data_IF_035809625595
#
_entry.id   IF_035809625595
#
_cell.length_a   1.000
_cell.length_b   1.000
_cell.length_c   1.000
_cell.angle_alpha   90.00
_cell.angle_beta   90.00
_cell.angle_gamma   90.00
#
_symmetry.space_group_name_H-M   'P 1'
#
loop_
_entity.id
_entity.type
_entity.pdbx_description
1 polymer ?
#
# COMPACT_ATOMS: atom_id res chain seq x y z
N UNK A 1 -38.33 -22.04 -63.50
CA UNK A 1 -37.42 -22.19 -62.68
C UNK A 1 -36.00 -22.74 -62.26
N UNK A 2 -35.46 -23.50 -63.06
CA UNK A 2 -34.52 -24.72 -63.55
C UNK A 2 -33.57 -23.73 -63.94
N UNK A 3 -33.28 -23.10 -64.79
CA UNK A 3 -32.65 -22.69 -65.32
C UNK A 3 -31.15 -21.67 -64.84
N UNK A 4 -31.95 -21.14 -63.49
CA UNK A 4 -30.58 -19.97 -62.82
C UNK A 4 -29.84 -21.01 -61.80
N UNK A 5 -29.73 -22.30 -61.69
CA UNK A 5 -29.33 -23.22 -60.49
C UNK A 5 -27.89 -23.45 -60.96
N UNK A 6 -27.88 -23.59 -62.40
CA UNK A 6 -26.21 -24.11 -62.98
C UNK A 6 -25.31 -23.06 -62.79
N UNK A 7 -25.17 -22.07 -62.98
CA UNK A 7 -24.52 -20.86 -63.26
C UNK A 7 -23.96 -20.52 -61.64
N UNK A 8 -24.99 -20.47 -60.93
CA UNK A 8 -24.57 -20.76 -59.09
C UNK A 8 -23.71 -21.81 -58.51
N UNK A 9 -23.92 -22.78 -59.15
CA UNK A 9 -23.43 -24.05 -58.63
C UNK A 9 -21.93 -23.68 -59.32
N UNK A 10 -22.06 -23.70 -60.00
CA UNK A 10 -20.24 -22.80 -61.08
C UNK A 10 -19.90 -22.22 -60.41
N UNK A 11 -20.14 -21.62 -59.75
CA UNK A 11 -19.45 -20.64 -58.69
C UNK A 11 -18.78 -20.60 -57.65
N UNK A 12 -19.98 -21.37 -56.64
CA UNK A 12 -20.23 -21.54 -55.55
C UNK A 12 -19.08 -22.98 -54.97
N UNK A 13 -18.74 -23.90 -56.22
CA UNK A 13 -18.11 -25.11 -56.12
C UNK A 13 -16.63 -24.52 -56.24
N UNK A 14 -16.07 -24.03 -57.02
CA UNK A 14 -14.72 -23.41 -57.03
C UNK A 14 -14.32 -22.20 -55.62
N UNK A 15 -15.44 -21.71 -54.71
CA UNK A 15 -15.36 -20.71 -54.19
C UNK A 15 -14.97 -21.75 -52.68
N UNK A 16 -16.25 -22.62 -53.19
CA UNK A 16 -16.36 -23.62 -51.20
C UNK A 16 -14.53 -24.62 -51.72
N UNK A 17 -13.93 -25.08 -52.29
CA UNK A 17 -12.65 -25.29 -53.11
C UNK A 17 -11.58 -24.73 -52.35
N UNK A 18 -11.62 -23.77 -52.86
CA UNK A 18 -10.36 -22.73 -52.32
C UNK A 18 -10.60 -22.53 -51.27
N UNK A 19 -11.88 -22.02 -50.49
CA UNK A 19 -11.71 -21.72 -48.79
C UNK A 19 -11.24 -23.21 -48.39
N UNK A 20 -12.06 -24.40 -48.57
CA UNK A 20 -11.60 -25.79 -48.08
C UNK A 20 -10.01 -25.75 -48.31
N UNK A 21 -9.27 -25.77 -49.31
CA UNK A 21 -8.20 -25.07 -49.37
C UNK A 21 -7.27 -24.76 -48.63
N UNK A 22 -7.83 -23.26 -48.19
CA UNK A 22 -7.53 -22.55 -47.26
C UNK A 22 -7.12 -22.25 -45.69
N UNK A 23 -8.61 -23.26 -45.62
CA UNK A 23 -8.86 -23.76 -44.16
C UNK A 23 -7.83 -24.79 -43.77
N UNK A 24 -7.92 -25.70 -44.58
CA UNK A 24 -6.56 -27.03 -44.35
C UNK A 24 -5.62 -26.12 -43.97
N UNK A 25 -4.85 -25.08 -45.45
CA UNK A 25 -3.60 -24.29 -45.42
C UNK A 25 -2.83 -24.39 -44.35
N UNK A 26 -4.37 -23.02 -43.83
CA UNK A 26 -4.00 -22.48 -42.33
C UNK A 26 -4.12 -23.35 -40.99
N UNK A 27 -5.14 -23.95 -40.91
CA UNK A 27 -4.83 -25.56 -39.89
C UNK A 27 -3.88 -26.10 -39.54
N UNK A 28 -3.10 -26.24 -40.91
CA UNK A 28 -2.26 -27.13 -40.92
C UNK A 28 -0.71 -25.73 -40.35
N UNK A 29 -0.54 -24.74 -40.86
CA UNK A 29 -0.06 -23.46 -40.67
C UNK A 29 0.18 -23.45 -38.88
N UNK A 30 -1.09 -23.38 -38.70
CA UNK A 30 -1.24 -23.45 -37.28
C UNK A 30 -0.77 -24.41 -36.37
N UNK A 31 -0.69 -26.06 -36.78
CA UNK A 31 -0.09 -26.91 -36.13
C UNK A 31 1.41 -27.11 -36.19
N UNK A 32 1.98 -26.71 -37.25
CA UNK A 32 3.13 -26.79 -37.47
C UNK A 32 3.89 -25.50 -36.53
N UNK A 33 3.34 -24.10 -36.53
CA UNK A 33 3.83 -23.54 -35.37
C UNK A 33 4.24 -24.29 -34.08
N UNK A 34 2.75 -24.65 -33.62
CA UNK A 34 3.00 -25.37 -32.04
C UNK A 34 4.27 -25.87 -31.70
N UNK A 35 4.81 -26.51 -32.93
CA UNK A 35 6.54 -27.00 -32.78
C UNK A 35 7.66 -26.52 -32.07
N UNK A 36 8.54 -27.63 -31.13
CA UNK A 36 9.29 -26.96 -30.22
C UNK A 36 10.28 -26.69 -31.25
N UNK A 37 10.52 -27.38 -32.53
CA UNK A 37 11.67 -27.02 -33.29
C UNK A 37 11.23 -25.69 -34.46
N UNK A 38 12.12 -25.00 -34.09
CA UNK A 38 12.47 -23.59 -34.93
C UNK A 38 12.13 -23.79 -36.55
N UNK A 39 12.83 -25.07 -36.98
CA UNK A 39 12.92 -25.38 -38.66
C UNK A 39 11.38 -26.25 -39.00
N UNK A 40 10.61 -26.64 -37.71
CA UNK A 40 9.15 -27.03 -38.20
C UNK A 40 8.38 -25.84 -38.17
N UNK A 41 8.39 -24.88 -37.22
CA UNK A 41 7.77 -23.31 -37.52
C UNK A 41 8.05 -22.43 -38.63
N UNK A 42 9.57 -22.53 -38.80
CA UNK A 42 9.82 -22.02 -39.99
C UNK A 42 8.91 -22.87 -41.67
N UNK A 43 8.30 -23.70 -41.67
CA UNK A 43 7.52 -24.15 -42.69
C UNK A 43 6.16 -24.18 -42.57
N UNK A 44 5.35 -23.79 -41.06
CA UNK A 44 4.29 -23.32 -40.54
C UNK A 44 4.52 -21.49 -41.88
N UNK A 45 5.39 -21.14 -41.57
CA UNK A 45 5.59 -19.86 -41.81
C UNK A 45 5.59 -19.48 -43.58
N UNK A 46 5.86 -20.27 -44.63
CA UNK A 46 5.33 -20.76 -45.97
C UNK A 46 4.21 -21.16 -45.98
N UNK A 47 3.64 -21.48 -45.34
CA UNK A 47 1.87 -22.23 -45.23
C UNK A 47 1.29 -20.66 -45.68
N UNK A 48 1.58 -19.65 -44.29
CA UNK A 48 0.72 -18.39 -43.94
C UNK A 48 1.55 -17.49 -43.59
N UNK A 49 2.24 -17.30 -45.06
CA UNK A 49 3.38 -15.74 -44.56
C UNK A 49 2.94 -14.74 -44.84
N UNK A 50 1.69 -14.24 -44.43
CA UNK A 50 0.57 -12.97 -43.63
C UNK A 50 0.47 -13.06 -42.31
N UNK A 51 0.84 -14.14 -41.91
CA UNK A 51 0.34 -14.56 -40.73
C UNK A 51 2.06 -13.80 -39.37
N UNK A 52 1.84 -12.67 -38.69
CA UNK A 52 2.67 -12.32 -37.79
C UNK A 52 2.92 -12.89 -36.92
N UNK A 53 1.90 -13.57 -35.89
CA UNK A 53 2.05 -14.53 -34.77
C UNK A 53 2.97 -15.51 -35.33
N UNK A 54 2.58 -16.68 -36.26
CA UNK A 54 3.85 -17.58 -36.97
C UNK A 54 5.29 -16.91 -36.65
N UNK A 55 5.18 -15.46 -37.08
CA UNK A 55 7.02 -15.03 -37.06
C UNK A 55 6.99 -15.26 -35.73
N UNK A 56 6.30 -14.50 -34.78
CA UNK A 56 6.90 -14.18 -33.29
C UNK A 56 6.89 -15.60 -32.86
N UNK A 57 6.51 -16.75 -33.11
CA UNK A 57 7.04 -17.98 -32.82
C UNK A 57 7.65 -18.25 -33.38
N UNK A 58 8.43 -18.44 -34.10
CA UNK A 58 9.60 -18.80 -34.88
C UNK A 58 10.86 -18.12 -34.55
N UNK A 59 10.46 -16.46 -33.98
CA UNK A 59 11.57 -16.01 -33.39
C UNK A 59 11.82 -16.25 -31.99
N UNK A 60 10.66 -16.79 -31.16
CA UNK A 60 10.70 -17.06 -30.10
C UNK A 60 11.42 -18.79 -29.99
N UNK A 61 11.18 -19.75 -30.73
CA UNK A 61 11.78 -20.63 -30.96
C UNK A 61 13.64 -20.52 -31.25
N UNK A 62 13.50 -19.87 -32.21
CA UNK A 62 15.16 -19.37 -32.58
C UNK A 62 15.77 -18.46 -31.28
N UNK A 63 15.42 -17.93 -30.50
CA UNK A 63 15.58 -17.03 -29.09
C UNK A 63 16.34 -18.26 -27.61
N UNK A 64 15.15 -19.30 -27.97
CA UNK A 64 15.08 -20.87 -26.98
C UNK A 64 16.68 -21.53 -27.85
N UNK A 65 16.52 -21.42 -28.86
CA UNK A 65 17.48 -22.16 -29.30
C UNK A 65 18.80 -22.20 -29.66
N UNK A 66 19.35 -20.47 -29.00
CA UNK A 66 20.32 -19.23 -29.09
C UNK A 66 20.85 -18.82 -30.19
N UNK A 67 19.67 -19.06 -31.55
CA UNK A 67 19.92 -18.67 -32.79
C UNK A 67 18.81 -16.90 -33.20
N UNK A 68 19.36 -16.56 -34.17
CA UNK A 68 19.45 -15.14 -34.58
C UNK A 68 17.56 -15.08 -34.71
N UNK A 69 16.97 -14.39 -34.56
CA UNK A 69 15.51 -13.87 -34.00
C UNK A 69 15.05 -12.53 -35.12
N UNK A 70 16.13 -11.63 -35.03
CA UNK A 70 15.74 -10.29 -35.95
C UNK A 70 15.33 -10.67 -36.96
N UNK A 71 15.27 -11.01 -38.06
CA UNK A 71 14.81 -11.00 -39.48
C UNK A 71 13.34 -11.50 -38.98
N UNK A 72 12.98 -12.54 -38.03
CA UNK A 72 11.65 -13.02 -38.15
C UNK A 72 10.42 -12.26 -37.36
N UNK A 73 11.43 -10.89 -36.29
CA UNK A 73 11.11 -9.97 -35.88
C UNK A 73 10.76 -8.77 -36.82
N UNK A 74 11.53 -8.28 -38.10
CA UNK A 74 11.20 -7.71 -38.73
C UNK A 74 10.32 -8.04 -39.45
N UNK A 75 10.18 -8.89 -39.78
CA UNK A 75 9.15 -9.35 -40.91
C UNK A 75 7.75 -9.71 -39.94
N UNK A 76 7.78 -9.61 -38.60
CA UNK A 76 6.66 -9.86 -38.35
C UNK A 76 5.91 -8.79 -37.62
N UNK A 77 6.63 -7.43 -37.58
CA UNK A 77 6.63 -5.75 -37.09
C UNK A 77 5.97 -5.72 -38.40
N UNK A 78 6.97 -6.18 -39.94
CA UNK A 78 6.39 -5.63 -41.22
C UNK A 78 4.77 -5.99 -41.51
N UNK A 79 4.17 -7.31 -40.72
CA UNK A 79 2.56 -7.90 -41.11
C UNK A 79 1.95 -7.00 -39.62
N UNK A 80 2.70 -6.99 -39.04
CA UNK A 80 1.39 -6.45 -37.74
C UNK A 80 2.08 -5.28 -37.11
N UNK A 81 2.41 -3.68 -37.70
CA UNK A 81 2.88 -2.84 -37.13
C UNK A 81 2.38 -2.10 -36.33
N UNK A 82 1.24 -2.54 -35.40
CA UNK A 82 0.90 -2.59 -33.74
C UNK A 82 1.02 -3.10 -32.73
N UNK A 83 1.82 -4.36 -33.35
CA UNK A 83 2.15 -4.63 -32.10
C UNK A 83 3.20 -4.70 -31.43
N UNK A 84 2.86 -4.05 -30.28
CA UNK A 84 4.29 -3.15 -29.22
C UNK A 84 5.00 -4.49 -28.86
N UNK A 85 4.71 -5.31 -28.74
CA UNK A 85 5.52 -6.25 -28.05
C UNK A 85 7.15 -7.02 -28.93
N UNK A 86 6.60 -6.54 -30.28
CA UNK A 86 7.82 -7.26 -31.57
C UNK A 86 8.89 -6.10 -31.26
N UNK A 87 8.14 -4.81 -31.48
CA UNK A 87 8.59 -3.41 -31.41
C UNK A 87 9.94 -3.32 -30.20
N UNK A 88 9.21 -3.91 -28.91
CA UNK A 88 10.35 -3.70 -27.70
C UNK A 88 11.16 -4.52 -27.87
N UNK A 89 10.78 -6.06 -28.20
CA UNK A 89 11.99 -6.59 -29.01
C UNK A 89 13.37 -6.30 -30.17
N UNK A 90 13.03 -5.71 -30.63
CA UNK A 90 13.33 -5.34 -31.97
C UNK A 90 14.76 -3.94 -31.32
N UNK A 91 13.83 -3.58 -30.19
CA UNK A 91 14.52 -2.52 -29.55
C UNK A 91 15.67 -2.77 -28.39
N UNK A 92 15.31 -4.21 -27.89
CA UNK A 92 16.36 -4.52 -26.72
C UNK A 92 17.09 -5.56 -27.98
N UNK A 93 17.04 -5.97 -28.80
CA UNK A 93 17.99 -6.59 -29.53
C UNK A 93 19.42 -5.43 -30.46
N UNK A 94 18.68 -4.07 -30.92
CA UNK A 94 19.73 -3.26 -31.29
C UNK A 94 20.50 -2.06 -30.41
N UNK A 95 19.82 -2.23 -28.59
CA UNK A 95 20.36 -2.35 -27.97
C UNK A 95 21.58 -3.21 -27.53
N UNK A 96 21.49 -4.13 -27.55
CA UNK A 96 22.23 -5.16 -27.13
C UNK A 96 23.42 -5.49 -28.17
N UNK A 97 23.38 -5.06 -29.70
CA UNK A 97 24.08 -4.96 -30.39
C UNK A 97 24.74 -3.55 -30.68
N UNK A 98 24.72 -2.29 -29.92
CA UNK A 98 25.67 -1.18 -29.98
C UNK A 98 24.84 -0.34 -31.32
N UNK A 99 23.74 -0.46 -31.52
CA UNK A 99 22.41 0.49 -32.58
C UNK A 99 21.62 1.29 -31.50
N UNK A 100 21.88 2.12 -30.07
CA UNK A 100 21.35 2.69 -29.71
C UNK A 100 19.81 3.45 -30.80
N UNK A 101 20.61 4.02 -31.75
CA UNK A 101 19.08 4.95 -32.49
C UNK A 101 19.03 4.02 -33.35
N UNK A 102 18.40 3.12 -33.69
CA UNK A 102 17.55 1.71 -34.08
C UNK A 102 17.02 1.11 -32.67
N UNK A 103 17.56 1.71 -31.68
CA UNK A 103 17.16 0.43 -30.20
C UNK A 103 15.73 2.04 -30.08
N UNK A 104 16.43 3.01 -30.07
CA UNK A 104 14.94 3.95 -29.67
C UNK A 104 13.97 4.64 -30.51
N UNK A 105 14.21 4.60 -31.61
CA UNK A 105 13.27 4.67 -32.80
C UNK A 105 12.11 3.25 -32.48
N UNK A 106 12.45 1.71 -32.01
CA UNK A 106 12.00 0.52 -31.89
C UNK A 106 11.24 0.65 -30.73
N UNK A 107 11.53 1.59 -29.89
CA UNK A 107 10.68 1.42 -28.26
C UNK A 107 10.40 2.56 -28.39
N UNK A 108 10.52 3.99 -28.97
CA UNK A 108 9.41 4.91 -29.41
C UNK A 108 7.93 4.55 -29.88
N UNK A 109 8.27 3.41 -31.01
CA UNK A 109 6.98 2.86 -32.35
C UNK A 109 6.33 2.22 -31.02
N UNK A 110 7.14 1.25 -30.16
CA UNK A 110 6.33 -0.08 -29.05
C UNK A 110 5.53 1.36 -28.18
N UNK A 111 5.70 2.04 -27.43
CA UNK A 111 5.23 3.19 -26.76
C UNK A 111 4.21 3.66 -27.36
N UNK A 112 3.88 4.18 -29.03
CA UNK A 112 3.53 4.71 -29.41
C UNK A 112 1.89 3.96 -30.03
N UNK A 113 2.22 2.50 -30.63
CA UNK A 113 1.34 1.51 -30.86
C UNK A 113 0.10 1.20 -29.87
N UNK A 114 0.89 0.59 -28.38
CA UNK A 114 0.09 0.57 -27.15
C UNK A 114 0.44 1.56 -25.95
N UNK A 115 -0.58 1.47 -25.22
CA UNK A 115 -0.74 2.63 -24.00
C UNK A 115 -0.61 1.97 -22.68
N UNK A 116 -0.44 0.37 -22.79
CA UNK A 116 0.27 -0.43 -21.91
C UNK A 116 1.74 -0.10 -21.31
N UNK A 117 1.82 -0.66 -20.29
CA UNK A 117 2.77 -0.67 -19.39
C UNK A 117 4.11 -1.12 -19.69
N UNK A 118 4.51 -2.33 -20.41
CA UNK A 118 5.82 -2.48 -20.82
C UNK A 118 6.81 -1.70 -21.84
N UNK A 119 5.88 -1.23 -22.71
CA UNK A 119 6.71 -0.44 -24.03
C UNK A 119 7.08 0.83 -22.91
N UNK A 120 6.29 1.23 -22.04
CA UNK A 120 6.89 2.66 -21.52
C UNK A 120 7.98 2.54 -20.33
N UNK A 121 7.84 0.90 -19.63
CA UNK A 121 8.85 0.57 -18.38
C UNK A 121 9.89 0.35 -19.38
N UNK A 122 9.85 -0.75 -21.16
CA UNK A 122 11.15 -0.52 -21.84
C UNK A 122 11.86 0.63 -21.98
N UNK A 123 11.05 1.63 -22.48
CA UNK A 123 11.57 3.00 -23.09
C UNK A 123 12.59 3.62 -21.88
N UNK A 124 11.64 3.81 -20.57
CA UNK A 124 12.11 3.92 -19.09
C UNK A 124 13.99 3.67 -19.02
N UNK A 125 13.76 2.35 -19.15
CA UNK A 125 14.56 1.68 -18.53
C UNK A 125 16.12 1.87 -19.99
N UNK A 126 15.76 2.46 -21.06
CA UNK A 126 16.46 2.46 -22.40
C UNK A 126 17.18 3.94 -21.50
N UNK A 127 16.31 4.86 -21.31
CA UNK A 127 17.04 6.11 -20.91
C UNK A 127 17.92 5.99 -19.65
N UNK A 128 17.36 5.22 -18.49
CA UNK A 128 17.89 5.22 -17.50
C UNK A 128 19.43 4.49 -17.98
N UNK A 129 19.59 3.16 -18.19
CA UNK A 129 21.29 2.56 -19.11
C UNK A 129 21.91 3.45 -20.01
N UNK A 130 21.45 4.89 -20.55
CA UNK A 130 22.24 6.07 -20.70
C UNK A 130 22.72 7.02 -19.69
N UNK A 131 21.52 6.80 -18.88
CA UNK A 131 21.93 8.12 -17.91
C UNK A 131 21.48 9.66 -18.19
N UNK A 132 20.24 9.37 -19.40
CA UNK A 132 19.45 10.44 -19.44
C UNK A 132 18.12 10.65 -19.00
N UNK A 133 18.66 11.85 -17.82
CA UNK A 133 17.32 12.11 -17.15
C UNK A 133 16.19 13.03 -17.96
N UNK A 134 16.67 13.67 -18.84
CA UNK A 134 15.71 14.70 -19.67
C UNK A 134 15.01 13.56 -20.00
N UNK A 135 15.14 12.52 -20.43
CA UNK A 135 13.98 11.77 -21.81
C UNK A 135 13.47 10.53 -20.70
N UNK A 136 14.29 10.16 -19.33
CA UNK A 136 13.72 9.04 -18.68
C UNK A 136 12.49 9.64 -17.65
N UNK A 137 12.61 11.05 -16.59
CA UNK A 137 11.53 11.24 -16.21
C UNK A 137 10.40 11.09 -16.58
N UNK A 138 9.77 11.78 -17.96
CA UNK A 138 8.85 11.79 -18.38
C UNK A 138 8.36 9.83 -18.53
N UNK A 139 8.93 9.06 -19.14
CA UNK A 139 8.83 7.77 -19.55
C UNK A 139 8.23 7.12 -18.37
N UNK A 140 9.59 7.56 -16.99
CA UNK A 140 9.23 7.03 -15.54
C UNK A 140 7.61 7.09 -15.05
N UNK A 141 7.28 8.22 -15.26
CA UNK A 141 5.52 9.06 -15.09
C UNK A 141 4.36 7.98 -15.88
N UNK A 142 4.74 8.15 -16.83
CA UNK A 142 3.70 7.48 -17.90
C UNK A 142 3.99 5.78 -17.68
N UNK A 143 4.45 5.13 -17.24
CA UNK A 143 4.57 4.02 -17.25
C UNK A 143 3.78 3.31 -15.60
N UNK A 144 4.55 4.98 -14.75
CA UNK A 144 3.35 4.57 -13.65
C UNK A 144 2.25 5.08 -13.27
N UNK A 145 1.80 5.52 -14.52
CA UNK A 145 0.41 6.20 -15.11
C UNK A 145 -0.48 5.07 -15.36
N UNK A 146 -0.09 4.00 -16.06
CA UNK A 146 -0.33 2.46 -16.54
C UNK A 146 -0.05 1.46 -15.72
N UNK A 147 0.78 1.75 -14.76
CA UNK A 147 1.05 0.25 -13.86
C UNK A 147 -0.09 -0.34 -13.39
N UNK A 148 0.31 -1.74 -12.69
CA UNK A 148 -0.77 -2.46 -12.07
C UNK A 148 0.27 -3.32 -11.67
N UNK A 149 -0.05 -4.09 -10.71
CA UNK A 149 1.22 -5.21 -10.08
C UNK A 149 2.62 -4.20 -8.93
N UNK A 150 3.04 -5.22 -9.32
CA UNK A 150 4.53 -4.79 -8.12
C UNK A 150 5.20 -3.58 -8.83
N UNK A 151 5.25 -2.10 -7.94
CA UNK A 151 5.92 -1.00 -8.64
C UNK A 151 7.28 -0.73 -8.15
N UNK A 152 7.74 -1.46 -7.26
CA UNK A 152 8.51 -1.63 -6.76
C UNK A 152 10.00 -1.57 -7.64
N UNK A 153 10.15 -2.52 -8.71
CA UNK A 153 10.88 -2.21 -9.59
C UNK A 153 11.40 -0.18 -10.46
N UNK A 154 10.02 -0.02 -10.68
CA UNK A 154 10.23 1.34 -11.20
C UNK A 154 10.88 2.43 -10.14
N UNK A 155 10.36 2.44 -8.71
CA UNK A 155 10.42 3.03 -7.56
C UNK A 155 11.94 3.03 -7.41
N UNK A 156 12.58 1.82 -7.46
CA UNK A 156 14.08 1.44 -7.18
C UNK A 156 15.14 2.03 -8.31
N UNK A 157 14.45 2.05 -9.74
CA UNK A 157 14.89 2.64 -11.27
C UNK A 157 15.12 4.37 -10.76
N UNK A 158 13.89 4.71 -9.70
CA UNK A 158 13.84 6.45 -9.71
C UNK A 158 14.92 6.51 -8.74
N UNK A 159 15.00 5.99 -7.91
CA UNK A 159 15.90 6.27 -6.83
C UNK A 159 17.53 5.94 -6.75
N UNK A 160 17.78 4.67 -8.22
CA UNK A 160 19.15 4.97 -8.87
C UNK A 160 19.83 5.97 -9.82
N UNK A 161 18.23 6.58 -10.53
CA UNK A 161 18.35 7.82 -11.07
C UNK A 161 18.94 8.98 -10.33
N UNK A 162 18.32 9.34 -9.12
CA UNK A 162 18.62 10.42 -8.51
C UNK A 162 18.14 10.09 -7.12
N UNK A 163 18.99 10.39 -5.91
CA UNK A 163 19.02 10.30 -4.93
C UNK A 163 18.20 11.66 -3.84
N UNK A 164 17.45 12.79 -5.05
CA UNK A 164 16.93 13.70 -4.28
C UNK A 164 15.21 13.37 -4.58
N UNK A 165 14.59 13.26 -2.87
CA UNK A 165 13.07 13.00 -3.30
C UNK A 165 12.23 14.00 -3.76
N UNK A 166 12.10 14.99 -3.63
CA UNK A 166 11.88 16.21 -3.73
C UNK A 166 11.39 15.94 -5.59
N UNK A 167 12.90 15.82 -6.14
CA UNK A 167 12.93 15.55 -7.95
C UNK A 167 11.77 14.61 -8.11
N UNK A 168 12.59 13.41 -7.74
CA UNK A 168 12.05 11.78 -7.68
C UNK A 168 9.87 11.90 -7.88
N UNK A 169 9.59 12.86 -6.50
CA UNK A 169 8.33 12.63 -6.54
C UNK A 169 7.22 13.70 -7.41
N UNK A 170 8.10 14.74 -7.83
CA UNK A 170 7.71 16.05 -8.60
C UNK A 170 7.66 15.21 -10.48
N UNK A 171 8.73 14.66 -10.58
CA UNK A 171 8.83 14.40 -11.60
C UNK A 171 8.37 13.06 -12.26
N UNK A 172 8.58 11.75 -11.26
CA UNK A 172 8.35 10.39 -11.49
C UNK A 172 6.53 10.08 -11.39
N UNK A 173 6.48 10.50 -9.61
CA UNK A 173 5.35 9.98 -9.47
C UNK A 173 4.01 11.10 -9.49
N UNK A 174 3.26 9.97 -10.35
CA UNK A 174 1.87 10.36 -10.56
C UNK A 174 0.85 10.69 -9.52
N UNK A 175 -0.19 11.56 -9.59
CA UNK A 175 -0.67 11.92 -8.48
C UNK A 175 -2.14 10.88 -8.28
N UNK A 176 -1.53 9.80 -8.71
CA UNK A 176 -2.93 8.52 -8.64
C UNK A 176 -2.82 7.75 -7.09
N UNK A 177 -3.79 7.48 -6.80
CA UNK A 177 -4.29 7.27 -5.01
C UNK A 177 -3.05 5.72 -4.96
N UNK A 178 -3.90 4.89 -5.93
CA UNK A 178 -2.64 3.72 -5.83
C UNK A 178 -1.57 3.56 -6.25
N UNK A 179 -0.67 4.33 -6.89
CA UNK A 179 0.58 4.93 -7.10
C UNK A 179 1.25 5.23 -6.03
N UNK A 180 0.47 6.77 -5.61
CA UNK A 180 1.24 6.95 -4.26
C UNK A 180 1.20 6.35 -2.80
N UNK A 181 -0.27 5.52 -2.65
CA UNK A 181 -0.10 4.48 -1.66
C UNK A 181 0.99 3.46 -1.83
N UNK A 182 1.16 2.81 -3.24
CA UNK A 182 2.31 2.35 -3.70
C UNK A 182 3.98 2.32 -3.01
N UNK A 183 4.09 4.01 -3.53
CA UNK A 183 5.21 4.70 -2.75
C UNK A 183 5.31 4.97 -1.38
N UNK A 184 4.35 5.45 -0.88
CA UNK A 184 4.34 5.56 0.63
C UNK A 184 4.70 4.34 1.15
N UNK A 185 4.33 3.00 0.77
CA UNK A 185 5.04 1.71 1.60
C UNK A 185 6.43 1.43 0.92
N UNK A 186 6.49 1.96 -0.21
CA UNK A 186 8.12 1.87 -0.49
C UNK A 186 9.00 2.61 0.34
N UNK A 187 8.54 3.82 0.65
CA UNK A 187 9.39 4.67 1.05
C UNK A 187 9.44 4.66 2.99
N UNK A 188 8.21 3.85 3.39
CA UNK A 188 7.88 3.39 4.54
C UNK A 188 9.32 2.12 4.67
N UNK A 189 9.43 1.21 3.75
CA UNK A 189 10.00 -0.13 4.24
C UNK A 189 11.53 0.35 3.95
N UNK A 190 12.03 1.29 3.43
CA UNK A 190 13.47 1.75 3.08
C UNK A 190 13.31 2.83 4.69
N UNK A 191 12.42 2.89 5.14
CA UNK A 191 12.92 4.02 5.98
C UNK A 191 12.82 5.10 5.82
N UNK A 192 12.88 5.73 5.10
CA UNK A 192 12.84 7.46 4.00
C UNK A 192 11.96 8.42 4.54
N UNK A 193 11.26 8.29 5.69
CA UNK A 193 10.50 9.17 6.45
C UNK A 193 10.41 10.53 6.30
N UNK A 194 11.89 11.42 5.87
CA UNK A 194 11.58 12.58 5.05
C UNK A 194 10.88 12.66 3.75
N UNK A 195 11.38 11.72 2.82
CA UNK A 195 10.97 11.97 1.49
C UNK A 195 9.39 11.04 1.73
N UNK A 196 8.76 10.42 2.59
CA UNK A 196 7.64 9.74 2.32
C UNK A 196 6.75 10.80 3.60
N UNK A 197 6.98 12.59 3.53
CA UNK A 197 6.13 12.74 4.22
C UNK A 197 4.87 13.89 3.15
N UNK A 198 5.56 14.16 1.87
CA UNK A 198 4.96 15.07 1.02
C UNK A 198 3.74 13.53 0.21
N UNK A 199 4.39 12.93 0.12
CA UNK A 199 3.62 11.68 -0.45
C UNK A 199 2.55 11.20 0.59
N UNK A 200 2.84 10.94 1.81
CA UNK A 200 1.74 11.21 2.96
C UNK A 200 0.43 12.14 2.81
N UNK A 201 1.49 13.15 2.49
CA UNK A 201 0.00 14.56 2.63
C UNK A 201 -0.62 14.51 1.26
N UNK A 202 -0.21 13.74 0.44
CA UNK A 202 -0.86 13.99 -1.22
C UNK A 202 -1.56 12.55 -1.05
N UNK A 203 -1.25 11.89 -0.71
CA UNK A 203 -2.14 10.69 -0.45
C UNK A 203 -3.36 10.89 0.48
N UNK A 204 -3.43 11.43 1.48
CA UNK A 204 -4.15 11.78 2.92
C UNK A 204 -5.54 12.53 1.98
N UNK A 205 -4.39 13.62 1.09
CA UNK A 205 -5.84 14.57 0.75
C UNK A 205 -6.76 13.72 -0.32
N UNK A 206 -6.33 12.88 -0.91
CA UNK A 206 -7.68 12.20 -1.97
C UNK A 206 -7.72 10.06 -1.52
N UNK A 207 -7.52 10.15 0.43
CA UNK A 207 -7.65 8.68 0.93
C UNK A 207 -8.75 8.20 0.65
N UNK A 208 -8.90 7.09 0.66
CA UNK A 208 -10.07 6.15 0.79
C UNK A 208 -10.06 5.19 2.49
N UNK A 209 -10.97 4.74 2.84
CA UNK A 209 -10.70 3.99 3.67
C UNK A 209 -9.82 2.41 3.39
N UNK A 210 -9.56 2.41 2.32
CA UNK A 210 -8.69 1.09 2.34
C UNK A 210 -7.30 1.78 2.56
N UNK A 211 -6.62 3.01 2.07
CA UNK A 211 -5.23 3.63 2.57
C UNK A 211 -5.26 3.72 4.24
N UNK A 212 -6.05 3.44 5.00
CA UNK A 212 -5.77 3.40 6.59
C UNK A 212 -4.82 2.75 7.13
N UNK A 213 -4.97 1.51 6.87
CA UNK A 213 -3.57 0.84 7.42
C UNK A 213 -1.88 1.65 7.13
N UNK A 214 -2.26 2.05 5.74
CA UNK A 214 -0.76 2.71 5.93
C UNK A 214 -0.28 3.79 5.83
N UNK A 215 -1.36 4.93 6.35
CA UNK A 215 -1.24 6.27 6.46
C UNK A 215 -1.45 6.11 8.26
N UNK A 216 -2.14 5.35 8.61
CA UNK A 216 -1.23 4.97 10.21
C UNK A 216 -0.50 4.53 10.65
N UNK A 217 0.14 3.58 9.46
CA UNK A 217 1.62 3.08 9.87
C UNK A 217 2.27 4.29 10.07
N UNK A 218 2.19 4.99 8.95
CA UNK A 218 2.93 6.82 8.54
C UNK A 218 2.89 7.54 10.11
N UNK A 219 2.07 7.37 10.67
CA UNK A 219 1.64 8.39 11.77
C UNK A 219 2.59 7.67 12.53
N UNK A 220 2.33 6.25 13.43
CA UNK A 220 2.85 5.72 14.13
C UNK A 220 4.75 6.06 13.99
N UNK A 221 5.63 6.06 12.34
CA UNK A 221 6.60 6.30 12.53
C UNK A 221 6.83 7.88 12.74
N UNK A 222 6.45 8.45 12.22
CA UNK A 222 6.18 10.11 13.00
C UNK A 222 6.22 9.88 14.91
N UNK A 223 5.25 9.33 14.86
CA UNK A 223 4.93 9.28 16.69
C UNK A 223 6.63 8.85 17.40
N UNK A 224 7.08 7.55 16.69
CA UNK A 224 7.90 7.24 17.48
C UNK A 224 9.43 7.84 17.23
N UNK A 225 9.30 8.70 15.90
CA UNK A 225 10.45 9.59 15.29
C UNK A 225 10.18 11.03 16.05
N UNK A 226 9.44 11.27 17.19
CA UNK A 226 8.90 12.53 18.14
C UNK A 226 8.10 13.62 16.98
N UNK A 227 8.05 13.58 15.70
CA UNK A 227 7.46 14.52 14.68
C UNK A 227 5.94 14.50 14.98
N UNK A 228 5.38 14.63 16.49
CA UNK A 228 3.94 14.90 16.54
C UNK A 228 3.19 15.55 15.52
N UNK A 229 3.74 17.34 15.36
CA UNK A 229 2.89 17.94 14.37
C UNK A 229 2.33 17.16 12.91
N UNK A 230 3.57 16.85 12.56
CA UNK A 230 3.43 16.12 11.59
C UNK A 230 2.11 15.01 11.12
N UNK A 231 1.95 14.06 12.21
CA UNK A 231 1.38 12.66 12.54
C UNK A 231 -0.20 13.21 12.69
N UNK A 232 -0.23 14.43 13.34
CA UNK A 232 -1.14 15.15 13.66
C UNK A 232 -1.86 15.91 12.45
N UNK A 233 -1.45 16.52 11.95
CA UNK A 233 -1.72 16.70 10.19
C UNK A 233 -2.56 15.78 9.46
N UNK A 234 -1.72 14.64 9.37
CA UNK A 234 -2.01 13.83 8.09
C UNK A 234 -3.09 13.11 9.26
N UNK A 235 -3.66 13.07 10.24
CA UNK A 235 -4.60 12.72 11.47
C UNK A 235 -5.69 13.24 11.13
N UNK A 236 -5.66 14.36 11.25
CA UNK A 236 -6.58 15.39 11.08
C UNK A 236 -7.16 15.56 9.70
N UNK A 237 -6.43 15.55 8.66
CA UNK A 237 -6.77 15.43 7.63
C UNK A 237 -7.71 14.33 7.25
N UNK A 238 -7.64 13.12 7.44
CA UNK A 238 -8.01 11.66 7.64
C UNK A 238 -9.27 11.88 8.15
N UNK A 239 -9.46 12.50 9.22
CA UNK A 239 -10.89 13.08 9.86
C UNK A 239 -11.65 13.40 9.48
N UNK A 240 -11.54 14.72 9.38
CA UNK A 240 -12.01 15.95 8.43
C UNK A 240 -12.38 15.42 6.89
N UNK A 241 -11.77 14.09 6.45
CA UNK A 241 -12.25 13.70 5.18
C UNK A 241 -13.42 12.26 5.29
N UNK A 242 -13.26 11.86 6.83
CA UNK A 242 -14.01 11.23 7.44
C UNK A 242 -13.55 9.73 7.13
N UNK A 243 -12.54 9.63 6.69
CA UNK A 243 -11.78 8.42 6.12
C UNK A 243 -11.22 7.85 7.63
N UNK A 244 -11.16 8.59 9.10
CA UNK A 244 -11.19 7.47 10.10
C UNK A 244 -12.82 8.01 10.70
N UNK A 245 -13.14 7.80 11.68
CA UNK A 245 -14.42 7.66 12.25
C UNK A 245 -14.40 8.40 13.05
N UNK A 246 -13.14 9.30 13.80
CA UNK A 246 -12.75 10.20 15.13
C UNK A 246 -13.31 12.12 14.67
N UNK A 247 -13.41 12.34 15.50
CA UNK A 247 -12.86 13.80 15.24
C UNK A 247 -12.05 14.31 15.41
N UNK A 248 -11.54 15.28 14.55
CA UNK A 248 -10.06 15.90 14.37
C UNK A 248 -9.43 16.20 15.94
N UNK A 249 -7.93 15.95 16.05
CA UNK A 249 -7.93 16.42 17.47
C UNK A 249 -7.39 17.86 17.72
N UNK A 250 -7.29 18.38 18.81
CA UNK A 250 -6.79 19.74 18.66
C UNK A 250 -4.98 19.60 18.94
N UNK A 251 -4.85 20.83 18.07
CA UNK A 251 -3.22 21.28 18.37
C UNK A 251 -2.54 21.61 19.62
N UNK A 252 -3.29 22.28 20.40
CA UNK A 252 -3.35 22.46 21.83
C UNK A 252 -2.92 21.32 22.76
N UNK A 253 -3.11 20.28 22.22
CA UNK A 253 -3.29 18.96 23.40
C UNK A 253 -4.57 18.61 24.65
N UNK A 254 -5.67 19.01 23.92
CA UNK A 254 -6.62 19.15 24.65
C UNK A 254 -7.41 18.00 24.05
N UNK A 255 -7.16 17.01 23.78
CA UNK A 255 -7.65 16.03 22.61
C UNK A 255 -7.29 14.49 22.99
N UNK A 256 -8.55 13.64 23.66
CA UNK A 256 -8.73 12.38 23.52
C UNK A 256 -9.44 11.56 22.37
N UNK A 257 -8.84 10.49 21.48
CA UNK A 257 -9.72 9.77 20.46
C UNK A 257 -10.93 9.12 20.90
N UNK A 258 -12.11 9.06 20.61
CA UNK A 258 -12.91 8.00 21.07
C UNK A 258 -12.48 7.38 22.77
N UNK A 259 -13.29 8.50 23.45
CA UNK A 259 -13.30 8.40 24.64
C UNK A 259 -14.83 7.75 25.40
N UNK A 260 -15.38 7.75 24.35
CA UNK A 260 -16.50 6.81 24.36
C UNK A 260 -17.01 5.54 23.91
N UNK A 261 -15.47 4.95 23.33
CA UNK A 261 -15.40 3.53 22.46
C UNK A 261 -16.60 3.63 21.49
N UNK A 262 -16.85 4.60 20.82
CA UNK A 262 -18.15 4.44 19.62
C UNK A 262 -17.42 3.86 18.80
N UNK A 263 -16.33 3.31 17.75
CA UNK A 263 -15.38 3.08 16.74
C UNK A 263 -14.59 1.68 17.32
N UNK A 264 -14.46 0.93 17.12
CA UNK A 264 -13.43 -0.98 16.72
C UNK A 264 -12.03 0.54 16.82
N UNK A 265 -11.26 0.13 17.50
CA UNK A 265 -9.64 0.48 18.17
C UNK A 265 -8.91 0.16 16.85
N UNK A 266 -8.73 1.01 16.25
CA UNK A 266 -7.61 0.94 15.26
C UNK A 266 -6.09 0.62 15.07
N UNK A 267 -5.55 0.24 16.85
CA UNK A 267 -4.48 0.31 16.44
C UNK A 267 -3.18 0.37 16.38
N UNK A 268 -3.18 2.08 16.13
CA UNK A 268 -2.36 3.11 15.67
C UNK A 268 -2.64 4.24 15.26
N UNK A 269 -2.01 5.18 15.31
CA UNK A 269 -1.64 6.62 15.08
C UNK A 269 -2.33 7.11 16.64
N UNK A 270 -3.54 8.12 16.73
CA UNK A 270 -3.78 8.17 18.07
C UNK A 270 -5.11 7.68 18.37
N UNK A 271 -5.22 6.76 17.80
CA UNK A 271 -6.49 5.42 18.32
C UNK A 271 -6.17 4.44 19.38
N UNK A 272 -6.79 4.01 20.00
CA UNK A 272 -6.94 3.55 20.80
C UNK A 272 -6.10 2.09 20.61
N UNK A 273 -4.95 1.55 21.31
CA UNK A 273 -4.21 0.12 21.16
C UNK A 273 -4.74 -0.65 22.34
N UNK A 274 -5.03 -1.67 21.74
CA UNK A 274 -5.65 -2.91 22.39
C UNK A 274 -4.26 -4.01 22.07
N UNK A 275 -3.84 -4.13 23.40
CA UNK A 275 -2.84 -5.33 23.39
C UNK A 275 -3.10 -7.04 23.25
N UNK A 276 -2.89 -7.22 22.60
CA UNK A 276 -2.86 -9.15 22.64
C UNK A 276 -1.88 -9.68 23.61
N UNK A 277 -2.87 -10.00 24.82
CA UNK A 277 -2.13 -10.45 26.20
C UNK A 277 -2.83 -11.75 26.35
N UNK A 278 -1.77 -12.51 26.98
CA UNK A 278 -2.15 -14.08 27.54
C UNK A 278 -3.26 -13.62 28.91
N UNK A 279 -4.08 -14.47 29.25
CA UNK A 279 -4.72 -14.11 30.35
C UNK A 279 -6.03 -12.87 29.91
N UNK A 280 -6.01 -12.05 29.10
CA UNK A 280 -6.80 -10.32 29.10
C UNK A 280 -7.67 -11.18 28.13
N UNK A 281 -8.84 -10.90 27.70
CA UNK A 281 -9.42 -10.63 26.94
C UNK A 281 -10.12 -9.35 26.90
N UNK A 282 -10.46 -8.81 25.50
CA UNK A 282 -11.00 -7.56 25.51
C UNK A 282 -12.31 -7.39 24.43
N UNK A 283 -13.37 -6.02 24.84
CA UNK A 283 -14.18 -6.01 23.33
C UNK A 283 -15.05 -5.05 23.70
N UNK A 284 -15.66 -4.61 22.81
CA UNK A 284 -16.44 -3.31 23.04
C UNK A 284 -18.03 -3.52 22.99
N UNK A 285 -18.78 -2.99 24.08
CA UNK A 285 -20.38 -2.84 24.13
C UNK A 285 -20.66 -1.55 23.52
N UNK A 286 -21.87 -1.78 22.07
CA UNK A 286 -22.25 -0.83 21.16
C UNK A 286 -23.16 -0.16 22.31
N UNK A 287 -23.63 -0.53 23.43
CA UNK A 287 -25.58 -0.08 23.91
C UNK A 287 -25.39 -0.63 25.02
N UNK A 288 -25.18 -0.66 26.01
CA UNK A 288 -24.05 1.12 26.14
C UNK A 288 -23.08 0.64 26.04
N UNK A 289 -22.12 1.96 25.19
CA UNK A 289 -21.21 2.12 24.88
C UNK A 289 -20.17 2.20 26.11
N UNK A 290 -18.92 1.18 26.47
CA UNK A 290 -18.24 0.47 27.12
C UNK A 290 -17.24 -0.22 26.38
N UNK A 291 -15.67 0.07 26.83
CA UNK A 291 -15.03 -1.24 26.46
C UNK A 291 -14.56 -1.92 28.14
N UNK A 292 -14.57 -3.25 27.78
CA UNK A 292 -14.63 -4.48 28.77
C UNK A 292 -13.32 -5.29 28.63
N UNK A 293 -12.59 -5.47 29.55
CA UNK A 293 -11.79 -6.12 29.39
C UNK A 293 -12.12 -7.71 30.43
N UNK A 294 -11.98 -8.93 30.48
CA UNK A 294 -11.81 -9.91 31.57
C UNK A 294 -10.42 -10.50 31.65
N UNK A 295 -9.96 -10.34 32.85
CA UNK A 295 -8.35 -10.97 33.51
C UNK A 295 -8.96 -12.21 33.98
N UNK A 296 -8.27 -13.35 33.68
CA UNK A 296 -7.88 -14.60 33.99
C UNK A 296 -7.27 -15.30 35.24
N UNK A 297 -6.27 -14.23 35.73
CA UNK A 297 -5.38 -14.43 36.57
C UNK A 297 -4.06 -14.87 35.82
N UNK A 298 -3.54 -14.86 34.41
CA UNK A 298 -2.66 -15.70 33.81
C UNK A 298 -1.74 -14.87 33.04
N UNK A 299 -2.11 -13.24 33.05
CA UNK A 299 -1.43 -12.20 32.79
C UNK A 299 0.03 -12.13 32.93
N UNK A 300 0.63 -11.59 32.28
CA UNK A 300 1.81 -11.21 33.12
C UNK A 300 1.86 -10.13 34.05
N UNK A 301 2.59 -10.69 34.92
CA UNK A 301 2.96 -9.58 36.03
C UNK A 301 2.89 -7.90 35.98
N UNK A 302 3.11 -7.53 35.01
CA UNK A 302 3.23 -6.41 34.87
C UNK A 302 2.36 -6.26 33.31
N UNK A 303 1.43 -5.42 32.85
CA UNK A 303 1.18 -5.59 31.57
C UNK A 303 0.65 -4.23 31.31
N UNK A 304 -0.06 -4.01 30.14
CA UNK A 304 -0.54 -2.51 29.74
C UNK A 304 -2.03 -2.71 28.44
N UNK A 305 -3.38 -2.97 29.06
CA UNK A 305 -3.74 -4.09 27.90
C UNK A 305 -4.28 -2.66 26.89
N UNK A 306 -4.20 -1.41 27.34
CA UNK A 306 -4.89 -0.62 26.69
C UNK A 306 -4.05 0.92 26.79
N UNK A 307 -3.49 1.20 25.35
CA UNK A 307 -2.92 2.58 25.44
C UNK A 307 -3.20 3.43 24.55
N UNK A 308 -3.15 4.76 24.81
CA UNK A 308 -3.18 5.84 23.74
C UNK A 308 -2.20 6.57 23.39
N UNK A 309 -1.45 7.78 22.41
CA UNK A 309 -0.79 8.72 22.04
C UNK A 309 -1.81 9.80 22.52
N UNK A 310 -1.34 10.83 23.22
CA UNK A 310 -2.37 12.14 23.34
C UNK A 310 -1.21 13.20 22.86
N UNK A 311 -1.87 13.82 22.01
CA UNK A 311 -0.77 15.38 21.56
C UNK A 311 -1.00 16.07 22.76
N UNK A 312 -0.03 16.65 23.33
CA UNK A 312 -0.05 17.40 24.56
C UNK A 312 0.75 18.62 23.95
N UNK A 313 0.35 19.81 25.16
CA UNK A 313 0.77 21.01 25.31
C UNK A 313 2.32 20.93 26.32
N UNK A 314 3.41 21.19 25.92
CA UNK A 314 4.08 21.39 26.99
C UNK A 314 4.31 21.68 28.30
N UNK A 315 4.96 21.90 29.55
CA UNK A 315 4.55 22.76 30.75
C UNK A 315 2.73 23.12 30.94
N UNK A 316 1.73 22.31 30.71
CA UNK A 316 0.42 22.34 30.48
C UNK A 316 -0.06 21.34 31.72
N UNK A 317 -1.37 21.84 32.27
CA UNK A 317 -1.83 20.90 32.93
C UNK A 317 -3.01 20.42 32.57
N UNK A 318 -3.30 19.47 32.82
CA UNK A 318 -4.28 18.24 32.32
C UNK A 318 -5.58 17.97 33.12
N UNK A 319 -6.97 17.48 32.67
CA UNK A 319 -7.19 16.43 33.72
C UNK A 319 -8.17 15.32 32.91
N UNK A 320 -7.88 14.16 33.26
CA UNK A 320 -8.27 12.99 32.61
C UNK A 320 -9.81 12.54 33.03
N UNK A 321 -11.12 12.76 33.21
CA UNK A 321 -12.04 12.04 33.61
C UNK A 321 -12.30 10.97 32.94
N UNK A 322 -12.65 9.87 33.45
CA UNK A 322 -13.23 8.50 33.24
C UNK A 322 -13.91 7.87 34.26
N UNK A 323 -15.02 6.83 33.58
CA UNK A 323 -15.97 6.09 34.36
C UNK A 323 -15.86 4.79 34.08
N UNK A 324 -15.27 4.49 35.65
CA UNK A 324 -15.49 2.80 35.39
C UNK A 324 -16.21 1.80 36.35
N UNK A 325 -16.74 0.14 36.11
CA UNK A 325 -17.09 -0.48 36.78
C UNK A 325 -15.93 -2.03 36.48
N UNK A 326 -15.94 -2.73 38.26
CA UNK A 326 -15.24 -4.06 38.46
C UNK A 326 -16.31 -4.94 38.52
N UNK A 327 -16.04 -5.99 38.48
CA UNK A 327 -16.31 -7.32 39.16
C UNK A 327 -15.37 -8.19 39.40
N UNK A 328 -15.61 -8.42 40.69
CA UNK A 328 -14.44 -9.65 41.28
C UNK A 328 -13.23 -8.97 41.26
N UNK A 329 -12.85 -7.86 41.16
CA UNK A 329 -11.40 -7.28 41.21
C UNK A 329 -11.23 -6.42 42.36
N UNK A 330 -10.37 -6.45 43.39
CA UNK A 330 -10.23 -6.17 44.59
C UNK A 330 -9.23 -4.93 44.49
N UNK A 331 -9.06 -4.21 45.77
CA UNK A 331 -8.96 -3.21 46.01
C UNK A 331 -7.72 -3.32 45.94
N UNK A 332 -6.47 -4.59 46.10
CA UNK A 332 -5.21 -4.51 46.03
C UNK A 332 -4.63 -4.83 44.48
N UNK A 333 -5.58 -4.56 43.69
CA UNK A 333 -5.58 -5.12 42.43
C UNK A 333 -3.58 -4.78 41.53
N UNK A 334 -3.34 -3.67 41.88
CA UNK A 334 -2.72 -2.94 41.17
C UNK A 334 -3.23 -2.38 39.66
N UNK A 335 -4.25 -2.64 39.32
CA UNK A 335 -4.82 -1.91 37.81
C UNK A 335 -5.28 -0.29 38.66
N UNK A 336 -4.53 0.18 37.40
CA UNK A 336 -4.32 1.82 37.29
C UNK A 336 -4.48 2.56 35.80
N UNK A 337 -5.11 3.62 35.83
CA UNK A 337 -4.43 4.55 34.82
C UNK A 337 -3.33 5.36 35.16
N UNK A 338 -2.14 4.75 33.96
CA UNK A 338 -1.02 6.01 34.09
C UNK A 338 -0.86 6.78 33.37
N UNK A 339 -0.31 7.39 32.71
CA UNK A 339 0.28 8.57 32.01
C UNK A 339 1.63 8.98 31.96
N UNK A 340 2.35 8.89 31.00
CA UNK A 340 4.17 9.03 31.13
C UNK A 340 3.99 9.87 29.81
N UNK A 341 5.16 10.42 29.64
CA UNK A 341 5.69 11.19 29.07
C UNK A 341 6.81 10.19 27.59
N UNK A 342 5.88 10.08 26.11
CA UNK A 342 5.50 8.94 25.09
C UNK A 342 7.03 8.56 24.66
N UNK A 343 7.95 9.37 24.89
CA UNK A 343 9.69 9.45 24.56
C UNK A 343 10.33 9.18 25.02
N UNK A 344 10.12 9.38 26.61
CA UNK A 344 11.03 9.82 27.59
C UNK A 344 10.70 8.40 28.71
N UNK A 345 9.09 8.05 28.39
CA UNK A 345 8.54 6.97 29.26
C UNK A 345 8.60 7.34 31.12
N UNK A 346 9.08 8.81 31.32
CA UNK A 346 8.99 9.37 32.95
C UNK A 346 7.58 9.23 32.95
N UNK A 347 6.87 9.17 34.35
CA UNK A 347 5.99 8.91 34.97
C UNK A 347 5.57 10.31 35.06
N UNK A 348 4.15 11.12 34.15
CA UNK A 348 3.72 12.24 34.98
C UNK A 348 2.42 11.60 35.92
N UNK A 349 1.33 10.83 35.90
CA UNK A 349 0.81 10.60 36.82
C UNK A 349 0.32 8.88 37.12
N UNK A 350 -0.24 8.67 37.84
CA UNK A 350 -0.97 7.37 37.94
C UNK A 350 -2.27 7.71 38.87
N UNK A 351 -3.32 6.50 38.83
CA UNK A 351 -4.61 6.94 39.42
C UNK A 351 -4.08 6.46 40.57
N UNK A 352 -5.15 7.04 41.82
CA UNK A 352 -5.11 6.24 42.90
C UNK A 352 -6.07 6.27 43.75
N UNK A 353 -6.59 5.23 44.53
CA UNK A 353 -6.27 4.01 44.48
C UNK A 353 -6.63 3.20 42.99
N UNK A 354 -6.14 2.07 43.57
CA UNK A 354 -6.31 1.50 42.40
C UNK A 354 -7.87 1.26 42.30
N UNK A 355 -7.81 0.83 41.18
CA UNK A 355 -9.67 0.55 39.95
C UNK A 355 -10.27 -0.83 40.60
N UNK A 356 -11.10 -0.59 41.90
CA UNK A 356 -12.26 -1.44 42.12
C UNK A 356 -13.27 -0.66 42.40
N UNK A 357 -14.34 -1.02 41.58
CA UNK A 357 -15.71 -0.30 42.31
C UNK A 357 -16.67 -1.23 41.81
N UNK A 358 -17.57 -2.40 42.43
CA UNK A 358 -18.76 -2.96 41.85
C UNK A 358 -19.44 -2.51 40.75
N UNK A 359 -19.68 -0.70 41.18
CA UNK A 359 -21.12 -0.27 40.55
C UNK A 359 -20.05 1.17 39.92
N UNK A 360 -21.04 1.47 38.84
CA UNK A 360 -20.45 2.90 38.20
C UNK A 360 -20.25 3.83 38.68
N UNK A 361 -18.52 3.63 38.79
CA UNK A 361 -17.85 5.24 39.64
C UNK A 361 -16.71 5.78 38.38
N UNK A 362 -17.04 7.44 38.51
CA UNK A 362 -16.54 8.21 38.16
C UNK A 362 -15.39 8.63 39.06
N UNK A 363 -14.27 9.00 38.01
CA UNK A 363 -12.79 9.18 38.65
C UNK A 363 -12.27 10.19 37.84
N UNK A 364 -11.21 11.00 38.11
CA UNK A 364 -10.45 11.64 37.77
C UNK A 364 -8.64 11.81 37.92
N UNK A 365 -8.09 11.80 37.08
CA UNK A 365 -6.64 11.85 37.51
C UNK A 365 -5.78 13.49 36.40
N UNK A 366 -5.32 14.03 37.24
CA UNK A 366 -4.47 15.31 36.92
C UNK A 366 -3.17 15.25 36.60
N UNK A 367 -2.58 15.53 35.99
CA UNK A 367 -1.19 15.60 35.41
C UNK A 367 -0.54 16.86 35.03
N UNK A 368 0.55 17.09 34.87
CA UNK A 368 1.49 18.15 34.52
C UNK A 368 2.58 17.47 33.47
N UNK A 369 2.07 18.29 32.15
CA UNK A 369 3.28 17.90 31.27
C UNK A 369 4.65 18.31 31.44
N UNK A 370 5.32 18.30 31.48
CA UNK A 370 7.07 18.69 31.47
C UNK A 370 7.67 19.54 30.04
N UNK A 371 8.58 20.43 30.94
CA UNK A 371 8.86 21.66 29.40
C UNK A 371 9.09 21.16 28.20
N UNK A 372 9.81 19.53 27.90
CA UNK A 372 9.41 19.16 26.66
C UNK A 372 8.59 18.19 26.09
N UNK A 373 7.58 17.83 26.84
CA UNK A 373 7.01 16.74 26.10
C UNK A 373 5.58 17.38 25.92
N UNK A 374 5.36 16.94 24.67
CA UNK A 374 4.86 16.86 23.70
C UNK A 374 3.60 16.07 22.97
N UNK A 375 3.97 14.89 23.20
CA UNK A 375 3.56 13.56 23.72
C UNK A 375 3.58 12.88 24.66
N UNK A 376 1.84 12.52 25.35
CA UNK A 376 2.27 11.71 26.08
C UNK A 376 1.28 10.30 26.11
N UNK A 377 1.82 9.08 26.82
CA UNK A 377 1.39 8.12 26.66
C UNK A 377 0.01 7.63 27.73
N UNK A 378 -1.26 7.79 27.35
CA UNK A 378 -2.05 7.19 28.38
C UNK A 378 -2.43 5.34 28.27
N UNK A 379 -1.82 5.07 29.51
CA UNK A 379 -2.16 3.59 29.15
C UNK A 379 -3.23 2.81 30.73
N UNK A 380 -4.30 2.22 30.42
CA UNK A 380 -4.06 1.47 31.62
C UNK A 380 -3.08 -0.14 32.08
N UNK A 381 -2.84 0.38 33.01
CA UNK A 381 -1.76 -0.71 33.45
C UNK A 381 -2.29 -1.58 34.67
N UNK A 382 -1.93 -2.58 34.14
CA UNK A 382 -2.17 -3.72 35.29
C UNK A 382 -0.38 -4.58 36.40
N UNK A 383 -0.08 -4.53 37.60
CA UNK A 383 0.92 -4.74 38.19
C UNK A 383 1.09 -5.72 39.62
N UNK A 384 0.97 -6.64 39.44
CA UNK A 384 1.09 -7.78 41.03
C UNK A 384 1.86 -6.73 41.79
N UNK A 385 1.23 -6.62 42.93
CA UNK A 385 1.82 -6.07 43.81
C UNK A 385 2.44 -7.30 44.66
N UNK A 386 3.14 -6.80 45.35
CA UNK A 386 4.01 -7.83 46.57
C UNK A 386 3.34 -8.29 47.47
N UNK A 387 2.71 -9.68 47.37
CA UNK A 387 2.45 -10.71 48.33
C UNK A 387 0.74 -10.75 48.03
N UNK A 388 0.10 -10.03 46.66
CA UNK A 388 -0.97 -9.81 46.39
C UNK A 388 -1.51 -11.41 45.34
N UNK A 389 -2.46 -12.12 44.49
CA UNK A 389 -2.41 -12.31 43.37
C UNK A 389 -3.06 -11.76 42.69
N UNK A 390 -2.55 -12.32 41.06
CA UNK A 390 -2.68 -11.88 40.33
C UNK A 390 -4.47 -11.46 39.87
N UNK A 391 -4.42 -10.13 39.40
CA UNK A 391 -6.13 -9.81 38.93
C UNK A 391 -6.49 -10.61 37.62
N UNK A 392 -7.75 -11.29 39.18
CA UNK A 392 -8.68 -12.01 37.84
C UNK A 392 -10.15 -10.97 38.39
N UNK A 393 -11.41 -10.99 36.86
CA UNK A 393 -12.55 -10.30 36.95
C UNK A 393 -12.21 -9.66 36.21
N UNK A 394 -13.56 -8.84 36.04
CA UNK A 394 -13.70 -7.65 34.85
C UNK A 394 -13.59 -6.89 35.02
N UNK A 395 -13.43 -5.67 34.00
CA UNK A 395 -13.19 -4.04 33.90
C UNK A 395 -14.28 -3.44 33.02
N UNK A 396 -14.64 -2.50 33.60
CA UNK A 396 -15.38 -1.92 32.09
C UNK A 396 -15.56 -0.55 32.36
N UNK A 397 -14.83 0.16 31.25
CA UNK A 397 -14.76 1.15 30.90
C UNK A 397 -15.37 2.41 30.17
N UNK A 398 -15.89 3.86 30.51
CA UNK A 398 -16.46 4.80 29.33
C UNK A 398 -16.73 6.09 30.14
N UNK A 399 -16.85 6.89 29.05
CA UNK A 399 -16.63 8.49 29.51
C UNK A 399 -15.44 8.93 29.66
N UNK A 400 -14.47 8.31 28.64
CA UNK A 400 -12.97 8.93 29.02
C UNK A 400 -13.45 10.19 28.46
N UNK A 401 -12.46 11.53 28.53
CA UNK A 401 -12.43 12.64 28.27
C UNK A 401 -10.98 13.25 28.99
N UNK A 402 -10.44 14.61 28.26
CA UNK A 402 -9.10 15.37 28.03
C UNK A 402 -9.41 16.91 27.89
N UNK A 403 -9.08 17.08 29.12
CA UNK A 403 -9.36 18.54 29.57
C UNK A 403 -8.15 19.47 29.74
N UNK A 404 -7.54 20.36 29.24
CA UNK A 404 -6.73 21.42 29.31
C UNK A 404 -7.18 22.58 30.37
N UNK A 405 -6.62 22.34 31.52
CA UNK A 405 -6.63 23.02 32.87
C UNK A 405 -5.69 24.51 32.63
N UNK A 406 -6.63 25.47 33.36
CA UNK A 406 -5.75 26.96 33.14
C UNK A 406 -4.26 27.14 33.35
#
# INVERSE_FOLDING_TARGET
MRRARYPLLLVAFPALAFAGYWSVRLAWSDHLSRAAEAETVARGVLLAPGDADIRIRLANQREAAGAESVAALQAAAALDPGNAAVWVRLGLYAEAHGDPGAAERCLLRAARASGQFEPRWALANYYARRADPAHFWPRANEALRMAYGDLNPVFQLCWSMSRDPALIFERAIPPRRTVLNAYLAFLLWQNRLAAAQPVAASLASVATPEDRPRLIAWCDRQLDGGSVPAALAIWNTLCNRRVLPYAPLNANGAALTDGDFAAEPLGGGFAWRLAPLAGVSAGRNPSPRYLWFSFSGKQPEACEPLAQFLPVAAGARYRLRFAYRTSEIGEESGLCWRVADARTGASLAASSPWLSSPAWKRDQLDFTTAPATTLARLALTCRRLPGATRVEGGLSLRGLSLERLP
#
